data_IF_370385992858
#
_entry.id   IF_370385992858
#
_cell.length_a   1.000
_cell.length_b   1.000
_cell.length_c   1.000
_cell.angle_alpha   90.00
_cell.angle_beta   90.00
_cell.angle_gamma   90.00
#
_symmetry.space_group_name_H-M   'P 1'
#
loop_
_entity.id
_entity.type
_entity.pdbx_description
1 polymer ?
#
# COMPACT_ATOMS: atom_id res chain seq x y z
N UNK A 1 -9.58 30.67 22.43
CA UNK A 1 -9.53 29.34 21.34
C UNK A 1 -8.95 29.86 20.40
N UNK A 2 -9.19 31.18 19.24
CA UNK A 2 -8.67 31.55 18.73
C UNK A 2 -7.34 31.80 18.16
N UNK A 3 -6.26 31.86 19.61
CA UNK A 3 -4.61 32.11 18.93
C UNK A 3 -4.25 30.57 19.01
N UNK A 4 -4.75 29.71 19.44
CA UNK A 4 -3.98 28.28 19.16
C UNK A 4 -4.56 28.05 18.01
N UNK A 5 -5.54 28.36 17.14
CA UNK A 5 -5.54 27.69 15.78
C UNK A 5 -4.71 28.52 14.76
N UNK A 6 -4.30 29.72 15.43
CA UNK A 6 -2.95 30.39 14.34
C UNK A 6 -1.71 29.60 13.96
N UNK A 7 -1.53 29.32 15.19
CA UNK A 7 0.39 28.56 14.64
C UNK A 7 0.28 27.24 14.52
N UNK A 8 -0.24 26.10 14.35
CA UNK A 8 -0.56 25.28 13.47
C UNK A 8 -0.86 25.42 12.02
N UNK A 9 -1.81 26.52 11.63
CA UNK A 9 -2.02 27.22 10.57
C UNK A 9 -0.81 27.97 9.97
N UNK A 10 -0.80 28.34 10.65
CA UNK A 10 0.33 29.18 10.28
C UNK A 10 2.32 28.37 9.59
N UNK A 11 1.95 27.29 10.56
CA UNK A 11 3.13 26.22 10.56
C UNK A 11 2.65 25.39 8.93
N UNK A 12 1.57 24.94 8.31
CA UNK A 12 1.27 24.53 7.72
C UNK A 12 1.38 25.53 6.48
N UNK A 13 0.85 26.53 6.59
CA UNK A 13 0.87 27.47 4.97
C UNK A 13 2.41 27.84 5.28
N UNK A 14 2.88 28.00 6.11
CA UNK A 14 4.42 28.90 5.71
C UNK A 14 4.97 27.35 4.99
N UNK A 15 5.22 25.85 5.77
CA UNK A 15 5.40 25.21 5.20
C UNK A 15 5.17 24.87 4.05
N UNK A 16 4.40 24.26 3.49
CA UNK A 16 3.29 24.73 1.80
C UNK A 16 4.00 26.27 0.98
N UNK A 17 3.06 26.85 1.48
CA UNK A 17 4.14 27.77 0.66
C UNK A 17 4.95 28.28 0.89
N UNK A 18 5.40 28.83 1.44
CA UNK A 18 7.11 29.33 1.73
C UNK A 18 8.35 27.99 2.66
N UNK A 19 8.13 27.17 1.50
CA UNK A 19 9.27 25.89 2.34
C UNK A 19 10.28 26.15 2.57
N UNK A 20 11.24 27.48 1.82
CA UNK A 20 12.62 27.87 2.17
C UNK A 20 12.85 28.43 3.15
N UNK A 21 11.94 29.03 4.38
CA UNK A 21 11.91 29.83 5.19
C UNK A 21 11.91 28.94 6.59
N UNK A 22 13.05 28.28 6.86
CA UNK A 22 13.26 26.91 7.47
C UNK A 22 13.62 27.48 8.78
N UNK A 23 14.31 28.65 9.28
CA UNK A 23 13.94 29.48 10.65
C UNK A 23 12.78 29.18 11.31
N UNK A 24 12.11 30.14 10.43
CA UNK A 24 10.56 30.35 10.70
C UNK A 24 9.55 28.65 10.76
N UNK A 25 9.55 27.75 10.10
CA UNK A 25 9.04 26.53 10.11
C UNK A 25 9.35 25.96 11.32
N UNK A 26 11.21 25.88 11.56
CA UNK A 26 11.60 25.10 12.68
C UNK A 26 11.06 25.90 14.10
N UNK A 27 10.77 27.12 14.09
CA UNK A 27 10.20 27.97 15.23
C UNK A 27 8.80 27.70 15.76
N UNK A 28 8.13 27.41 14.50
CA UNK A 28 6.37 27.45 14.78
C UNK A 28 6.59 26.11 14.79
N UNK A 29 7.24 25.08 14.03
CA UNK A 29 7.25 23.36 14.79
C UNK A 29 7.64 23.07 16.50
N UNK A 30 8.37 23.67 16.78
CA UNK A 30 8.76 23.78 17.75
C UNK A 30 7.60 24.20 18.58
N UNK A 31 7.11 25.10 18.63
CA UNK A 31 5.78 25.54 19.28
C UNK A 31 4.48 24.96 19.16
N UNK A 32 4.17 24.75 18.15
CA UNK A 32 3.25 23.45 17.92
C UNK A 32 3.53 22.40 18.60
N UNK A 33 4.83 21.54 19.12
CA UNK A 33 4.65 20.60 19.97
C UNK A 33 4.63 20.99 21.07
N UNK A 34 5.40 21.64 21.45
CA UNK A 34 4.84 22.87 23.19
C UNK A 34 3.41 22.69 23.16
N UNK A 35 2.97 23.30 22.55
CA UNK A 35 1.21 23.90 22.41
C UNK A 35 0.28 21.79 22.60
N UNK A 36 1.04 21.11 22.09
CA UNK A 36 0.67 19.60 22.14
C UNK A 36 0.99 19.10 23.48
N UNK A 37 2.06 19.47 24.35
CA UNK A 37 2.39 18.91 25.28
C UNK A 37 1.72 19.03 26.46
N UNK A 38 1.21 21.08 26.29
CA UNK A 38 0.50 21.61 26.88
C UNK A 38 -0.61 21.55 27.31
N UNK A 39 -1.38 20.27 26.17
CA UNK A 39 -2.80 20.01 25.69
C UNK A 39 -3.17 21.53 25.48
N UNK A 40 -2.50 22.18 25.18
CA UNK A 40 -3.29 23.53 24.40
C UNK A 40 -4.17 22.87 22.87
N UNK A 41 -3.29 21.74 22.18
CA UNK A 41 -2.90 21.81 21.12
C UNK A 41 -3.44 20.77 20.70
N UNK A 42 -4.81 19.61 20.33
CA UNK A 42 -5.00 18.09 20.61
C UNK A 42 -4.46 17.70 19.30
N UNK A 43 -3.70 16.42 19.82
CA UNK A 43 -2.52 15.52 19.07
C UNK A 43 -3.21 15.10 17.76
N UNK A 44 -5.17 15.39 17.32
CA UNK A 44 -5.81 14.42 16.28
C UNK A 44 -6.15 15.62 15.62
N UNK A 45 -5.91 17.19 15.74
CA UNK A 45 -6.21 18.10 15.06
C UNK A 45 -4.59 18.17 14.11
N UNK A 46 -3.57 17.81 15.01
CA UNK A 46 -2.35 17.97 13.87
C UNK A 46 -2.29 16.64 13.34
N UNK A 47 -2.71 15.53 13.51
CA UNK A 47 -2.70 14.81 12.64
C UNK A 47 -3.57 14.82 11.49
N UNK A 48 -5.14 15.27 11.69
CA UNK A 48 -6.18 15.49 10.14
C UNK A 48 -5.62 17.13 9.74
N UNK A 49 -5.06 18.05 10.37
CA UNK A 49 -4.46 19.23 8.95
C UNK A 49 -3.50 18.97 8.52
N UNK A 50 -2.30 18.03 9.28
CA UNK A 50 -1.10 17.41 8.55
C UNK A 50 -1.70 16.49 7.32
N UNK A 51 -2.75 15.39 7.62
CA UNK A 51 -3.11 14.69 6.59
C UNK A 51 -3.83 15.45 5.39
N UNK A 52 -4.42 16.63 5.64
CA UNK A 52 -5.18 17.39 4.75
C UNK A 52 -4.58 18.20 4.09
N UNK A 53 -3.08 18.28 4.55
CA UNK A 53 -2.12 19.27 3.19
C UNK A 53 -1.95 18.05 2.00
N UNK A 54 -1.98 16.90 2.18
CA UNK A 54 -1.64 15.83 1.12
C UNK A 54 -2.69 16.54 -0.14
N UNK A 55 -3.71 17.19 -0.44
CA UNK A 55 -4.52 17.50 -1.41
C UNK A 55 -3.61 18.73 -1.22
N UNK A 56 -2.23 19.66 -1.18
CA UNK A 56 -1.58 21.22 -1.46
C UNK A 56 -0.80 21.09 -1.75
N UNK A 57 -0.04 20.09 -1.36
CA UNK A 57 1.70 19.89 -1.42
C UNK A 57 1.66 19.92 -2.66
N UNK A 58 2.56 20.26 -3.42
CA UNK A 58 3.30 20.26 -4.59
C UNK A 58 4.38 20.21 -4.58
N UNK A 59 5.32 20.53 -3.98
CA UNK A 59 7.11 20.30 -3.62
C UNK A 59 7.24 19.27 -2.27
N UNK A 60 8.41 19.24 -2.81
CA UNK A 60 9.19 18.03 -1.95
C UNK A 60 9.41 18.10 -0.41
N UNK A 61 10.21 19.69 -0.20
CA UNK A 61 10.50 20.41 0.82
C UNK A 61 9.53 20.55 1.94
N UNK A 62 8.60 20.92 1.14
CA UNK A 62 7.34 20.79 1.69
C UNK A 62 6.86 19.58 2.70
N UNK A 63 7.08 18.91 2.11
CA UNK A 63 6.80 17.42 2.72
C UNK A 63 7.87 16.79 3.08
N UNK A 64 8.67 17.18 3.27
CA UNK A 64 10.13 17.09 4.62
C UNK A 64 10.01 17.65 5.52
N UNK A 65 8.96 18.75 5.69
CA UNK A 65 9.02 19.79 6.89
C UNK A 65 7.53 19.18 7.60
N UNK A 66 6.54 18.33 6.96
CA UNK A 66 6.11 17.43 7.42
C UNK A 66 6.49 16.40 7.77
N UNK A 67 6.93 15.32 7.42
CA UNK A 67 8.16 14.81 7.87
C UNK A 67 8.29 14.64 9.31
N UNK A 68 9.17 16.05 9.44
CA UNK A 68 10.07 16.24 10.41
C UNK A 68 8.87 16.34 11.49
N UNK A 69 8.00 17.06 11.41
CA UNK A 69 6.93 17.37 12.37
C UNK A 69 6.49 16.21 12.86
N UNK A 70 6.04 15.00 11.85
CA UNK A 70 5.69 13.53 12.60
C UNK A 70 7.03 12.50 13.12
N UNK A 71 7.80 13.08 13.12
CA UNK A 71 8.90 12.20 13.67
C UNK A 71 8.61 12.87 15.30
N UNK A 72 8.84 14.17 14.84
CA UNK A 72 8.63 14.64 16.56
C UNK A 72 7.94 14.55 17.31
N UNK A 73 6.65 14.20 16.82
CA UNK A 73 5.74 14.38 17.22
C UNK A 73 5.55 13.14 18.15
N UNK A 74 5.79 11.90 17.26
CA UNK A 74 5.53 10.32 17.64
C UNK A 74 7.05 10.51 19.24
N UNK A 75 7.95 11.16 18.63
CA UNK A 75 8.73 11.08 20.11
C UNK A 75 8.40 11.61 21.27
N UNK A 76 8.20 12.96 21.13
CA UNK A 76 7.47 13.65 22.34
C UNK A 76 6.14 13.90 22.70
N UNK A 77 5.34 12.82 22.09
CA UNK A 77 4.31 12.56 22.64
C UNK A 77 3.92 10.96 22.30
N UNK A 78 3.72 10.51 23.62
CA UNK A 78 3.42 8.34 23.13
C UNK A 78 2.13 8.20 22.75
N UNK A 79 1.07 8.71 22.93
CA UNK A 79 0.09 8.71 21.94
C UNK A 79 -0.49 9.20 20.53
N UNK A 80 0.94 9.95 20.28
CA UNK A 80 0.25 10.45 19.37
C UNK A 80 0.17 9.38 17.57
N UNK A 81 1.17 8.44 17.37
CA UNK A 81 1.08 7.13 16.90
C UNK A 81 -0.41 6.54 16.53
N UNK A 82 -1.40 6.22 17.44
CA UNK A 82 -2.38 5.61 18.12
C UNK A 82 -3.39 6.85 17.05
N UNK A 83 -3.34 8.28 18.12
CA UNK A 83 -4.08 9.09 17.10
C UNK A 83 -4.03 9.23 15.76
N UNK A 84 -2.74 9.28 15.41
CA UNK A 84 -2.57 9.45 14.09
C UNK A 84 -3.09 8.42 13.04
N UNK A 85 -2.76 6.83 13.69
CA UNK A 85 -3.59 5.89 12.68
C UNK A 85 -5.38 6.16 12.69
N UNK A 86 -5.60 6.05 14.09
CA UNK A 86 -6.98 6.70 13.65
C UNK A 86 -7.96 7.57 12.77
N UNK A 87 -7.10 8.71 12.95
CA UNK A 87 -7.22 9.95 11.88
C UNK A 87 -7.37 8.94 10.01
N UNK A 88 -5.95 8.85 10.17
CA UNK A 88 -5.76 7.97 9.02
C UNK A 88 -7.29 7.20 8.43
N UNK A 89 -7.23 6.09 9.17
CA UNK A 89 -8.25 5.48 8.93
C UNK A 89 -10.13 5.86 8.57
N UNK A 90 -9.75 6.88 9.01
CA UNK A 90 -11.36 7.86 9.52
C UNK A 90 -11.11 8.57 7.60
N UNK A 91 -9.77 9.45 7.36
CA UNK A 91 -9.83 9.60 6.23
C UNK A 91 -9.09 9.25 4.96
N UNK A 92 -8.74 8.13 5.06
CA UNK A 92 -8.53 6.74 4.09
C UNK A 92 -9.20 6.76 2.85
N UNK A 93 -10.80 6.17 2.91
CA UNK A 93 -11.33 6.51 1.89
C UNK A 93 -11.54 7.98 0.80
N UNK A 94 -11.52 8.99 1.51
CA UNK A 94 -11.03 9.96 0.98
C UNK A 94 -10.10 10.11 -0.14
N UNK A 95 -8.98 9.62 0.99
CA UNK A 95 -7.39 9.78 0.06
C UNK A 95 -7.52 8.95 -1.04
N UNK A 96 -8.20 7.10 -0.86
CA UNK A 96 -7.93 6.66 -1.60
C UNK A 96 -8.40 7.29 -2.97
N UNK A 97 -10.05 7.95 -2.93
CA UNK A 97 -10.83 8.27 -3.73
C UNK A 97 -9.92 9.86 -4.73
N UNK A 98 -8.39 10.24 -3.73
CA UNK A 98 -8.12 11.70 -4.64
C UNK A 98 -7.17 11.12 -6.18
N UNK A 99 -6.62 11.81 -5.62
CA UNK A 99 -5.36 12.25 -7.28
C UNK A 99 -4.03 11.19 -7.15
N UNK A 100 -3.37 10.64 -7.83
CA UNK A 100 -2.26 10.09 -7.50
C UNK A 100 -1.01 10.52 -6.36
N UNK A 101 -0.96 12.05 -6.50
CA UNK A 101 0.38 12.35 -5.78
C UNK A 101 -0.32 12.48 -4.00
N UNK A 102 -1.60 13.11 -4.05
CA UNK A 102 -2.17 13.00 -2.70
C UNK A 102 -2.31 11.52 -1.82
N UNK A 103 -2.93 11.02 -2.32
CA UNK A 103 -2.49 8.92 -2.10
C UNK A 103 -0.81 8.77 -1.61
N UNK A 104 0.48 9.21 -2.44
CA UNK A 104 1.65 8.71 -2.53
C UNK A 104 2.13 9.82 -1.31
N UNK A 105 1.72 10.93 -0.79
CA UNK A 105 1.91 11.57 -0.25
C UNK A 105 1.74 11.47 1.47
N UNK A 106 0.64 10.68 1.50
CA UNK A 106 -0.30 10.32 2.66
C UNK A 106 0.18 9.16 2.93
N UNK A 107 0.53 7.98 2.22
CA UNK A 107 1.45 6.91 2.11
C UNK A 107 3.06 7.19 3.09
N UNK A 108 3.58 7.85 1.92
CA UNK A 108 4.62 8.53 2.96
C UNK A 108 4.76 8.85 4.28
N UNK A 109 3.62 10.01 4.18
CA UNK A 109 3.97 10.59 6.07
C UNK A 109 3.04 9.39 6.71
N UNK A 110 2.36 8.88 6.31
CA UNK A 110 1.83 7.26 7.18
C UNK A 110 2.98 6.03 7.44
N UNK A 111 3.95 6.27 6.54
CA UNK A 111 5.44 5.36 6.73
C UNK A 111 6.16 6.18 7.69
N UNK A 112 6.35 7.23 7.94
CA UNK A 112 7.20 7.91 8.52
C UNK A 112 6.64 7.75 10.58
N UNK A 113 5.89 7.50 10.24
CA UNK A 113 5.02 7.58 11.77
C UNK A 113 5.00 5.76 12.09
N UNK A 114 4.81 4.74 11.16
CA UNK A 114 5.25 3.55 11.23
C UNK A 114 6.60 3.52 11.43
N UNK A 115 7.78 3.90 10.87
CA UNK A 115 9.36 4.16 11.23
C UNK A 115 9.22 4.43 12.84
N UNK A 116 8.89 5.87 13.07
CA UNK A 116 9.32 6.26 14.83
C UNK A 116 8.54 4.96 15.52
N UNK A 117 7.54 4.29 15.53
CA UNK A 117 7.06 3.64 16.31
C UNK A 117 7.52 2.43 16.51
N UNK A 118 8.19 1.59 15.41
CA UNK A 118 8.84 0.68 15.05
C UNK A 118 10.45 1.15 15.74
N UNK A 119 10.90 2.07 15.82
CA UNK A 119 12.16 2.36 16.18
C UNK A 119 12.29 2.63 18.13
N UNK A 120 10.96 2.54 18.44
CA UNK A 120 10.85 3.42 19.47
C UNK A 120 10.78 1.83 20.61
N UNK A 121 11.12 0.83 20.00
CA UNK A 121 10.84 -0.26 20.70
C UNK A 121 10.06 -0.93 22.13
N UNK A 122 9.01 0.37 22.44
CA UNK A 122 8.01 -0.16 23.03
C UNK A 122 6.60 -0.56 22.64
N UNK A 123 6.37 -2.24 22.17
CA UNK A 123 5.30 -2.51 21.67
C UNK A 123 4.33 -1.82 21.55
N UNK A 124 3.49 -1.24 20.52
CA UNK A 124 2.02 -0.75 20.76
C UNK A 124 1.39 -1.41 20.96
N UNK A 125 -0.13 -1.33 21.64
CA UNK A 125 -1.59 -1.87 21.15
C UNK A 125 -1.67 -2.02 19.68
N UNK A 126 -1.87 -3.54 19.75
CA UNK A 126 -1.81 -4.22 18.45
C UNK A 126 -2.72 -3.80 17.39
N UNK A 127 -4.03 -3.40 17.77
CA UNK A 127 -5.39 -2.86 17.34
C UNK A 127 -4.84 -1.81 16.50
N UNK A 128 -4.65 -0.71 17.25
CA UNK A 128 -4.32 0.45 16.07
C UNK A 128 -3.24 0.40 14.92
N UNK A 129 -1.91 -0.69 15.31
CA UNK A 129 -0.99 -0.82 14.49
C UNK A 129 -1.76 -1.71 13.06
N UNK A 130 -2.71 -2.72 13.36
CA UNK A 130 -3.25 -3.33 12.16
C UNK A 130 -4.04 -1.98 11.32
N UNK A 131 -4.56 -1.13 12.04
CA UNK A 131 -5.66 -0.04 11.18
C UNK A 131 -4.73 0.97 10.50
N UNK A 132 -3.57 1.16 11.13
CA UNK A 132 -2.01 2.12 10.48
C UNK A 132 -1.61 1.10 9.12
N UNK A 133 -1.18 -0.12 9.54
CA UNK A 133 -0.97 -0.85 8.08
C UNK A 133 -1.79 -1.19 7.20
N UNK A 134 -3.14 -1.02 7.64
CA UNK A 134 -4.41 -1.72 6.45
C UNK A 134 -4.45 -0.71 5.63
N UNK A 135 -4.69 0.73 6.32
CA UNK A 135 -4.46 1.85 5.47
C UNK A 135 -3.64 2.09 4.63
N UNK A 136 -2.06 2.10 4.92
CA UNK A 136 -1.20 1.86 4.19
C UNK A 136 -1.36 1.34 2.77
N UNK A 137 -1.98 -0.49 3.27
CA UNK A 137 -2.14 -1.08 2.04
C UNK A 137 -2.71 -0.79 1.23
N UNK A 138 -4.21 -0.15 1.39
CA UNK A 138 -5.29 0.62 0.67
C UNK A 138 -4.80 1.68 0.04
N UNK A 139 -4.35 2.28 0.17
CA UNK A 139 -3.47 3.72 -0.05
C UNK A 139 -2.25 3.34 -1.32
N UNK A 140 -1.53 2.01 -0.91
CA UNK A 140 -0.73 1.54 -2.21
C UNK A 140 -1.38 0.97 -3.41
N UNK A 141 -3.11 0.02 -2.78
CA UNK A 141 -3.51 -0.79 -3.75
C UNK A 141 -4.50 0.80 -4.84
N UNK A 142 -4.74 1.63 -3.86
CA UNK A 142 -5.25 2.74 -4.80
C UNK A 142 -4.38 3.73 -5.90
N UNK A 143 -3.45 2.84 -5.62
CA UNK A 143 -2.24 3.74 -7.38
C UNK A 143 -1.85 2.78 -8.52
N UNK A 144 -2.87 1.55 -8.01
CA UNK A 144 -3.04 0.53 -9.25
C UNK A 144 -3.01 1.00 -10.92
N UNK A 145 -3.79 1.95 -10.91
CA UNK A 145 -4.35 2.69 -12.12
C UNK A 145 -3.63 3.81 -12.52
N UNK A 146 -2.58 4.24 -11.11
CA UNK A 146 -1.82 5.36 -11.42
C UNK A 146 -0.59 5.35 -12.22
N UNK A 147 0.18 6.30 -12.97
CA UNK A 147 1.03 6.76 -13.60
C UNK A 147 2.44 5.40 -13.11
N UNK A 148 3.01 4.89 -13.41
CA UNK A 148 4.37 3.78 -13.29
C UNK A 148 5.08 4.68 -12.29
N UNK A 149 5.56 6.24 -12.30
CA UNK A 149 6.19 6.83 -11.54
C UNK A 149 5.82 7.22 -10.35
N UNK A 150 4.09 7.61 -10.46
CA UNK A 150 3.81 7.29 -9.03
C UNK A 150 3.86 5.98 -8.27
N UNK A 151 3.66 5.02 -9.00
CA UNK A 151 3.25 3.89 -8.38
C UNK A 151 4.59 3.12 -7.97
N UNK A 152 5.44 3.54 -8.28
CA UNK A 152 6.98 3.59 -8.05
C UNK A 152 7.32 4.24 -6.59
N UNK A 153 7.04 5.17 -6.85
CA UNK A 153 7.55 6.26 -5.40
C UNK A 153 6.83 5.36 -4.47
N UNK A 154 4.98 4.84 -4.31
CA UNK A 154 4.03 4.62 -3.22
C UNK A 154 5.36 3.45 -2.58
N UNK A 155 5.20 2.36 -3.67
CA UNK A 155 6.04 0.76 -3.17
C UNK A 155 7.63 1.29 -2.81
N UNK A 156 8.30 2.39 -3.21
CA UNK A 156 9.47 2.49 -2.76
C UNK A 156 9.39 3.08 -1.32
N UNK A 157 8.08 3.92 -0.82
CA UNK A 157 7.84 3.87 0.53
C UNK A 157 8.25 3.09 1.47
N UNK A 158 7.10 2.22 1.37
CA UNK A 158 7.26 1.03 2.22
C UNK A 158 8.35 -0.38 1.61
N UNK A 159 9.01 -0.30 0.37
CA UNK A 159 10.19 -1.53 0.34
C UNK A 159 11.36 -0.42 1.68
N UNK A 160 11.49 1.21 1.43
CA UNK A 160 12.27 1.32 2.43
C UNK A 160 12.18 0.95 3.93
N UNK A 161 10.74 1.31 4.37
CA UNK A 161 10.97 0.52 5.66
C UNK A 161 11.15 -1.00 6.15
N UNK A 162 10.55 -1.72 4.81
CA UNK A 162 10.66 -3.34 4.86
C UNK A 162 12.43 -3.53 4.78
N UNK A 163 13.22 -2.61 4.04
CA UNK A 163 14.63 -3.07 4.27
C UNK A 163 14.89 -2.53 5.36
N UNK A 164 14.55 -1.65 6.55
CA UNK A 164 15.13 -1.49 7.49
C UNK A 164 14.19 -2.09 8.49
N UNK A 165 13.16 -2.35 8.85
CA UNK A 165 12.20 -3.37 9.89
C UNK A 165 12.52 -4.62 9.82
N UNK A 166 12.88 -5.13 8.52
CA UNK A 166 13.12 -6.77 7.89
C UNK A 166 11.71 -7.70 8.46
N UNK A 167 12.31 -9.05 8.60
CA UNK A 167 10.99 -9.57 8.76
C UNK A 167 9.77 -9.96 9.24
N UNK A 168 10.26 -9.04 10.50
CA UNK A 168 8.93 -9.00 11.30
C UNK A 168 7.75 -7.58 11.07
N UNK A 169 8.22 -6.63 10.33
CA UNK A 169 7.34 -5.56 9.09
C UNK A 169 6.60 -6.40 8.54
N UNK A 170 7.53 -7.25 7.93
CA UNK A 170 7.27 -8.32 6.70
C UNK A 170 6.00 -8.65 6.75
N UNK A 171 5.64 -9.71 7.97
CA UNK A 171 5.17 -10.78 8.74
C UNK A 171 3.67 -10.16 8.95
N UNK A 172 3.79 -8.62 9.74
CA UNK A 172 2.70 -8.15 9.94
C UNK A 172 1.49 -7.44 8.47
N UNK A 173 2.34 -7.06 7.34
CA UNK A 173 2.05 -6.61 6.48
C UNK A 173 1.12 -8.16 5.12
N UNK A 174 1.77 -9.40 5.96
CA UNK A 174 1.27 -10.63 5.32
C UNK A 174 0.11 -10.50 6.27
N UNK A 175 -0.05 -10.57 7.43
CA UNK A 175 -1.28 -10.32 8.37
C UNK A 175 -2.40 -9.57 8.00
N UNK A 176 -2.08 -8.55 7.37
CA UNK A 176 -2.95 -7.94 6.82
C UNK A 176 -3.61 -8.43 5.35
N UNK A 177 -3.29 -8.57 4.58
CA UNK A 177 -3.26 -9.55 3.58
C UNK A 177 -4.02 -11.28 3.71
N UNK A 178 -3.91 -11.55 5.16
CA UNK A 178 -4.68 -12.80 5.59
C UNK A 178 -5.89 -12.53 6.43
N UNK A 179 -5.75 -11.39 6.76
CA UNK A 179 -7.01 -10.83 7.31
C UNK A 179 -8.23 -9.99 6.52
N UNK A 180 -7.76 -9.72 5.21
CA UNK A 180 -8.55 -9.10 4.41
C UNK A 180 -9.45 -9.81 4.15
N UNK A 181 -10.78 -9.54 4.05
CA UNK A 181 -12.01 -9.83 3.32
C UNK A 181 -11.47 -10.26 1.95
N UNK A 182 -12.41 -11.51 1.23
CA UNK A 182 -11.59 -12.28 0.16
C UNK A 182 -12.11 -11.42 -1.14
N UNK A 183 -12.55 -10.39 -1.03
CA UNK A 183 -12.70 -9.51 -2.20
C UNK A 183 -12.20 -8.20 -1.88
N UNK A 184 -11.08 -7.66 -0.66
CA UNK A 184 -10.36 -6.69 -0.69
C UNK A 184 -9.11 -7.43 -1.71
N UNK A 185 -8.75 -6.97 -2.59
CA UNK A 185 -7.21 -7.11 -3.10
C UNK A 185 -6.21 -6.27 -3.01
N UNK A 186 -4.95 -7.04 -2.85
CA UNK A 186 -3.56 -6.30 -2.20
C UNK A 186 -2.10 -6.47 -3.22
N UNK A 187 -2.87 -6.33 -4.93
CA UNK A 187 -1.70 -6.60 -5.80
C UNK A 187 -0.58 -6.12 -5.26
N UNK A 188 -0.53 -4.64 -5.17
CA UNK A 188 0.82 -3.71 -5.19
C UNK A 188 1.61 -3.66 -3.87
N UNK A 189 0.63 -4.20 -2.53
CA UNK A 189 1.49 -4.90 -1.75
C UNK A 189 1.96 -5.72 -1.88
N UNK A 190 1.66 -6.98 -2.35
CA UNK A 190 1.96 -8.37 -2.47
C UNK A 190 3.50 -8.15 -3.56
N UNK A 191 3.44 -7.34 -4.36
CA UNK A 191 4.30 -7.07 -5.65
C UNK A 191 5.59 -6.07 -4.69
N UNK A 192 5.40 -5.28 -3.36
CA UNK A 192 6.12 -5.01 -2.64
C UNK A 192 7.00 -5.85 -1.82
N UNK A 193 6.12 -6.95 -1.27
CA UNK A 193 6.62 -7.93 -0.90
C UNK A 193 6.87 -8.85 -1.13
N UNK A 194 7.28 -9.06 -2.47
CA UNK A 194 7.66 -10.44 -3.11
C UNK A 194 8.98 -9.82 -3.77
N UNK A 195 9.47 -8.62 -3.46
CA UNK A 195 10.42 -7.35 -3.89
C UNK A 195 11.40 -7.17 -3.14
N UNK A 196 10.89 -7.69 -1.80
CA UNK A 196 11.76 -7.48 -0.27
C UNK A 196 13.00 -8.76 -0.43
N UNK A 197 12.46 -9.86 -1.11
CA UNK A 197 13.34 -11.12 -1.03
C UNK A 197 13.21 -11.30 0.55
N UNK A 198 12.20 -11.20 1.22
CA UNK A 198 12.04 -10.95 2.31
C UNK A 198 10.86 -12.08 2.72
N UNK A 199 10.47 -13.08 2.03
CA UNK A 199 9.21 -13.99 1.96
C UNK A 199 9.78 -15.57 2.06
N UNK A 200 9.11 -16.15 2.86
CA UNK A 200 9.33 -17.35 2.77
C UNK A 200 8.43 -18.09 2.10
N UNK A 201 8.63 -19.64 2.00
CA UNK A 201 7.94 -20.64 0.78
C UNK A 201 6.55 -20.23 1.34
N UNK A 202 6.26 -20.68 2.61
CA UNK A 202 4.57 -20.23 2.81
C UNK A 202 3.98 -19.31 2.75
N UNK A 203 4.27 -18.31 3.17
CA UNK A 203 4.10 -17.01 3.09
C UNK A 203 3.62 -16.75 1.33
N UNK A 204 4.68 -17.21 0.61
CA UNK A 204 4.50 -17.24 -0.89
C UNK A 204 3.32 -17.63 -1.43
N UNK A 205 3.41 -19.11 -0.85
CA UNK A 205 2.36 -19.93 -1.39
C UNK A 205 0.93 -19.63 -0.75
N UNK A 206 0.78 -18.83 0.67
CA UNK A 206 -0.38 -18.01 0.63
C UNK A 206 -1.19 -17.51 0.11
N UNK A 207 -0.04 -16.58 -0.62
CA UNK A 207 -0.20 -14.76 -1.15
C UNK A 207 -0.48 -15.61 -3.01
N UNK A 208 0.04 -16.54 -3.50
CA UNK A 208 -0.14 -17.30 -4.10
C UNK A 208 -1.57 -17.60 -4.27
N UNK A 209 -2.17 -18.29 -3.78
CA UNK A 209 -3.32 -18.51 -3.23
C UNK A 209 -4.54 -17.59 -3.29
N UNK A 210 -4.42 -16.63 -2.74
CA UNK A 210 -5.35 -15.50 -2.39
C UNK A 210 -5.21 -14.91 -3.60
N UNK A 211 -4.08 -14.24 -4.56
CA UNK A 211 -3.86 -14.25 -6.25
C UNK A 211 -4.77 -14.98 -6.89
N UNK A 212 -4.80 -16.12 -6.63
CA UNK A 212 -5.67 -17.17 -7.60
C UNK A 212 -7.01 -17.46 -6.94
N UNK A 213 -7.77 -16.71 -6.18
CA UNK A 213 -9.03 -16.20 -5.51
C UNK A 213 -8.95 -14.87 -6.61
N UNK A 214 -8.48 -13.86 -6.07
CA UNK A 214 -8.65 -12.50 -6.81
C UNK A 214 -8.50 -12.60 -8.30
N UNK A 215 -8.10 -13.30 -9.02
CA UNK A 215 -7.71 -12.98 -10.42
C UNK A 215 -8.94 -13.80 -11.24
N UNK A 216 -9.09 -14.92 -10.33
CA UNK A 216 -10.49 -15.97 -11.06
C UNK A 216 -11.59 -16.20 -10.28
N UNK A 217 -12.01 -16.36 -9.17
CA UNK A 217 -13.14 -16.42 -8.31
C UNK A 217 -13.44 -15.10 -7.83
N UNK A 218 -12.87 -14.16 -8.00
CA UNK A 218 -13.59 -12.89 -6.64
C UNK A 218 -14.35 -12.37 -8.15
N UNK A 219 -15.76 -11.84 -7.35
CA UNK A 219 -16.42 -11.05 -8.28
C UNK A 219 -16.57 -9.83 -8.83
N UNK A 220 -15.69 -8.87 -7.59
CA UNK A 220 -15.07 -7.65 -8.10
C UNK A 220 -13.80 -7.96 -8.86
N UNK A 221 -13.50 -8.76 -10.10
CA UNK A 221 -12.08 -8.85 -10.60
C UNK A 221 -11.55 -7.02 -10.82
N UNK A 222 -10.43 -7.15 -10.66
CA UNK A 222 -9.45 -6.22 -10.59
C UNK A 222 -8.59 -6.75 -11.78
N UNK A 223 -8.14 -6.58 -12.80
CA UNK A 223 -6.40 -6.96 -13.47
C UNK A 223 -5.13 -6.25 -13.01
N UNK A 224 -4.76 -7.49 -12.03
CA UNK A 224 -3.42 -7.01 -11.74
C UNK A 224 -2.41 -6.63 -12.95
N UNK A 225 -1.76 -5.29 -12.88
CA UNK A 225 -0.85 -5.66 -14.01
C UNK A 225 0.19 -5.98 -13.76
N UNK A 226 0.29 -7.45 -14.24
CA UNK A 226 1.65 -8.48 -14.36
C UNK A 226 2.73 -7.86 -15.19
N UNK A 227 3.89 -7.76 -15.36
CA UNK A 227 5.14 -7.25 -16.08
C UNK A 227 5.63 -8.43 -16.12
N UNK A 228 6.24 -8.72 -17.15
CA UNK A 228 7.25 -9.99 -17.66
C UNK A 228 8.25 -10.16 -16.60
N UNK A 229 8.23 -11.72 -16.44
CA UNK A 229 9.59 -11.98 -15.25
C UNK A 229 8.74 -11.45 -13.43
N UNK A 230 7.61 -11.42 -13.34
CA UNK A 230 7.10 -10.60 -12.11
C UNK A 230 8.15 -11.10 -11.12
N UNK A 231 8.41 -9.92 -10.17
CA UNK A 231 8.64 -11.01 -8.95
C UNK A 231 7.86 -11.38 -7.90
N UNK A 232 6.71 -11.37 -7.89
CA UNK A 232 5.40 -12.10 -7.34
C UNK A 232 5.60 -14.17 -7.69
N UNK A 233 6.38 -14.19 -8.89
CA UNK A 233 5.82 -15.90 -9.88
C UNK A 233 7.30 -16.01 -9.87
N UNK A 234 8.62 -15.22 -9.79
CA UNK A 234 9.94 -15.46 -9.83
C UNK A 234 10.30 -17.08 -9.34
N UNK A 235 10.05 -17.75 -8.07
CA UNK A 235 9.87 -18.51 -7.40
C UNK A 235 9.12 -19.88 -7.45
N UNK A 236 8.16 -19.36 -8.27
CA UNK A 236 6.77 -20.54 -8.48
C UNK A 236 7.26 -21.83 -9.14
N UNK A 237 7.27 -22.58 -8.68
CA UNK A 237 7.43 -24.30 -9.45
C UNK A 237 6.21 -24.34 -10.47
N UNK A 238 6.61 -25.52 -10.81
CA UNK A 238 5.21 -26.37 -11.77
C UNK A 238 3.93 -26.95 -11.01
N UNK A 239 5.01 -27.62 -10.01
CA UNK A 239 3.83 -28.00 -9.20
C UNK A 239 2.91 -27.51 -7.96
N UNK A 240 3.90 -26.14 -7.50
CA UNK A 240 2.80 -25.08 -7.14
C UNK A 240 1.79 -24.32 -8.04
N UNK A 241 2.46 -24.50 -8.90
CA UNK A 241 1.23 -23.59 -9.91
C UNK A 241 -0.04 -24.60 -9.88
N UNK A 242 0.32 -26.04 -10.27
CA UNK A 242 -0.86 -26.88 -10.74
C UNK A 242 -1.58 -26.91 -9.40
N UNK A 243 -0.87 -26.33 -8.10
CA UNK A 243 -1.80 -26.92 -6.82
C UNK A 243 -2.65 -25.95 -6.49
N UNK A 244 -1.70 -25.21 -6.58
CA UNK A 244 -2.68 -23.38 -6.39
C UNK A 244 -3.09 -22.27 -7.36
N UNK A 245 -2.99 -22.09 -8.39
CA UNK A 245 -3.14 -21.52 -9.25
C UNK A 245 -4.14 -22.36 -10.15
N UNK A 246 -3.75 -23.54 -10.93
CA UNK A 246 -4.17 -24.21 -12.25
C UNK A 246 -5.93 -24.56 -11.63
N UNK A 247 -6.27 -25.00 -10.86
CA UNK A 247 -7.67 -25.68 -9.81
C UNK A 247 -8.55 -24.29 -10.07
N UNK A 248 -8.17 -22.94 -9.89
CA UNK A 248 -9.32 -22.11 -10.01
C UNK A 248 -9.30 -21.16 -11.11
N UNK A 249 -8.02 -21.37 -12.17
CA UNK A 249 -8.38 -20.54 -13.24
C UNK A 249 -8.79 -21.99 -14.19
N UNK A 250 -8.44 -23.12 -14.15
CA UNK A 250 -9.35 -24.00 -15.27
C UNK A 250 -10.52 -24.46 -14.88
N UNK A 251 -11.03 -24.26 -13.74
CA UNK A 251 -12.55 -23.90 -13.36
C UNK A 251 -13.39 -22.73 -14.05
N UNK A 252 -12.46 -21.70 -13.89
CA UNK A 252 -12.94 -20.60 -14.07
C UNK A 252 -12.97 -19.85 -15.91
N UNK A 253 -11.52 -20.74 -16.35
CA UNK A 253 -12.12 -20.73 -18.09
C UNK A 253 -13.20 -21.82 -18.79
N UNK A 254 -13.33 -22.35 -18.01
CA UNK A 254 -14.62 -23.61 -18.55
C UNK A 254 -15.96 -22.62 -17.94
N UNK A 255 -16.01 -21.77 -17.21
CA UNK A 255 -17.57 -21.09 -17.09
C UNK A 255 -17.65 -19.59 -17.15
N UNK A 256 -16.28 -19.54 -17.91
CA UNK A 256 -16.55 -17.77 -18.19
C UNK A 256 -15.02 -17.59 -19.28
N UNK A 257 -15.36 -18.44 -20.12
CA UNK A 257 -13.98 -18.44 -21.59
C UNK A 257 -13.59 -16.92 -21.77
N UNK A 258 -14.17 -15.85 -22.29
CA UNK A 258 -14.10 -14.26 -22.79
C UNK A 258 -13.39 -13.63 -21.60
N UNK A 259 -14.38 -13.64 -20.32
CA UNK A 259 -13.64 -12.97 -19.42
C UNK A 259 -12.53 -13.11 -19.12
N UNK A 260 -11.95 -14.44 -18.87
CA UNK A 260 -11.13 -15.33 -18.39
C UNK A 260 -9.45 -15.21 -19.24
N UNK A 261 -9.48 -15.38 -20.54
CA UNK A 261 -8.31 -14.86 -22.00
C UNK A 261 -7.17 -14.03 -21.20
N UNK A 262 -7.82 -13.36 -20.47
CA UNK A 262 -7.21 -12.02 -20.79
C UNK A 262 -6.27 -12.24 -19.27
N UNK A 263 -6.83 -12.70 -18.19
CA UNK A 263 -6.21 -13.01 -17.07
C UNK A 263 -5.33 -13.82 -17.03
N UNK A 264 -5.92 -14.64 -18.31
CA UNK A 264 -5.01 -16.15 -18.14
C UNK A 264 -3.66 -15.41 -19.77
N UNK A 265 -3.44 -14.71 -19.84
CA UNK A 265 -2.77 -14.20 -20.93
C UNK A 265 -1.52 -13.51 -19.99
N UNK A 266 -2.22 -12.88 -19.72
CA UNK A 266 -1.34 -12.04 -18.43
C UNK A 266 -0.78 -12.89 -17.46
N UNK A 267 -1.64 -13.55 -17.10
CA UNK A 267 -0.07 -14.51 -15.89
C UNK A 267 0.64 -15.19 -16.82
N UNK A 268 0.33 -15.98 -17.85
CA UNK A 268 1.39 -16.61 -18.82
C UNK A 268 2.35 -15.81 -19.01
N UNK A 269 2.24 -14.25 -19.64
CA UNK A 269 3.81 -13.49 -20.20
C UNK A 269 3.99 -13.47 -18.50
N UNK A 270 3.58 -13.51 -17.42
CA UNK A 270 4.18 -12.69 -16.21
C UNK A 270 5.32 -13.80 -15.50
N UNK A 271 4.15 -15.12 -15.58
CA UNK A 271 5.43 -16.27 -15.24
C UNK A 271 6.33 -16.97 -15.43
N UNK A 272 7.55 -17.39 -15.04
CA UNK A 272 8.94 -17.89 -15.83
C UNK A 272 8.41 -19.25 -16.08
N UNK A 273 6.97 -19.81 -16.56
CA UNK A 273 7.15 -21.07 -16.58
C UNK A 273 6.71 -21.39 -18.37
N UNK A 274 7.29 -22.51 -18.89
CA UNK A 274 6.60 -23.17 -19.82
C UNK A 274 5.32 -24.24 -19.77
N UNK A 275 3.92 -23.24 -20.29
CA UNK A 275 2.86 -23.53 -20.34
C UNK A 275 3.07 -24.90 -21.68
N UNK A 276 3.85 -24.49 -22.28
CA UNK A 276 3.47 -25.81 -23.34
C UNK A 276 3.22 -26.98 -22.93
N UNK A 277 3.63 -27.60 -22.14
CA UNK A 277 3.00 -28.60 -21.04
C UNK A 277 1.22 -28.91 -20.83
N UNK A 278 0.73 -28.05 -21.15
CA UNK A 278 -0.43 -27.41 -20.34
C UNK A 278 -1.47 -27.55 -21.86
N UNK A 279 -0.87 -26.86 -22.85
CA UNK A 279 -1.59 -26.84 -23.85
C UNK A 279 -2.73 -27.92 -24.36
N UNK A 280 -2.02 -29.31 -24.01
CA UNK A 280 -2.78 -30.92 -24.28
C UNK A 280 -3.63 -30.78 -23.17
N UNK A 281 -3.80 -30.08 -21.98
CA UNK A 281 -4.45 -30.20 -20.77
C UNK A 281 -5.98 -29.26 -20.86
N UNK A 282 -5.28 -27.59 -21.47
CA UNK A 282 -6.31 -26.95 -21.40
C UNK A 282 -7.21 -27.12 -22.36
N UNK A 283 -6.43 -27.71 -23.47
CA UNK A 283 -7.64 -27.60 -24.96
C UNK A 283 -8.21 -29.27 -24.91
N UNK A 284 -9.42 -29.16 -24.06
CA UNK A 284 -10.97 -29.63 -24.30
C UNK A 284 -11.43 -28.29 -25.06
N UNK A 285 -11.28 -26.80 -24.84
CA UNK A 285 -12.21 -26.27 -25.29
C UNK A 285 -11.47 -25.90 -26.67
N UNK A 286 -12.03 -26.98 -27.42
CA UNK A 286 -12.34 -26.46 -28.98
C UNK A 286 -12.92 -25.20 -28.76
N UNK A 287 -11.58 -24.12 -29.53
CA UNK A 287 -11.46 -22.97 -30.80
C UNK A 287 -12.36 -23.65 -31.40
N UNK A 288 -13.84 -23.43 -32.21
CA UNK A 288 -13.95 -24.00 -33.12
C UNK A 288 -13.52 -22.66 -34.06
N UNK A 289 -12.47 -22.34 -34.43
CA UNK A 289 -12.32 -21.30 -35.73
C UNK A 289 -12.16 -22.20 -36.89
N UNK A 290 -13.10 -22.89 -36.97
CA UNK A 290 -13.43 -23.53 -38.36
C UNK A 290 -15.35 -22.68 -38.82
N UNK A 291 -15.07 -21.67 -39.32
CA UNK A 291 -16.22 -20.73 -39.85
C UNK A 291 -15.74 -19.39 -40.54
N UNK A 292 -14.94 -19.17 -40.71
CA UNK A 292 -14.50 -17.71 -41.38
C UNK A 292 -13.54 -18.42 -42.75
N UNK A 293 -14.40 -19.64 -43.58
CA UNK A 293 -13.92 -19.45 -44.87
C UNK A 293 -15.21 -19.87 -45.93
N UNK A 294 -16.18 -18.91 -45.79
CA UNK A 294 -16.76 -18.78 -47.42
C UNK A 294 -16.80 -17.01 -47.48
#
# INVERSE_FOLDING_TARGET
>A
MAEQEDVLRSLLDAAVGRPSHLVFIHSYQHEVLEKCKNGELPPKRVANQVLAQCYRLQYRSSEQHLRALLVDACLQMPNFPETFAHVLRAKCPGLVASFASARVIALRLSAVVLDAVLTIKTFPDAAWLVELLTSQSRLLEATIDDSERCQQQARTALLKLLKKHGKKLLQMYVDVVVAAAPEEQYYQLWLVLSTSKLLDNEMQEMLWGRYAFWAFESKKRSFAPLCKDDARFKTLSYEQFEQLILPSMAKMLKKTPDTMIEAVGVLVQAVPLDFGRYVKRCVPVRIDCENARV
#
